data_IF_858816975225
#
_entry.id   IF_858816975225
#
_cell.length_a   1.000
_cell.length_b   1.000
_cell.length_c   1.000
_cell.angle_alpha   90.00
_cell.angle_beta   90.00
_cell.angle_gamma   90.00
#
_symmetry.space_group_name_H-M   'P 1'
#
loop_
_entity.id
_entity.type
_entity.pdbx_description
1 polymer ?
#
# COMPACT_ATOMS: atom_id res chain seq x y z
N UNK A 1 6.57 -1.70 17.19
CA UNK A 1 5.77 -2.02 18.04
C UNK A 1 4.90 -3.15 17.48
N UNK A 2 5.55 -4.13 17.81
CA UNK A 2 4.62 -5.40 18.08
C UNK A 2 3.51 -5.82 18.35
N UNK A 3 3.27 -4.88 19.57
CA UNK A 3 2.28 -5.60 20.14
C UNK A 3 0.95 -5.08 19.66
N UNK A 4 0.51 -3.90 18.70
CA UNK A 4 0.05 -3.98 17.92
C UNK A 4 -0.13 -4.40 16.52
N UNK A 5 0.19 -5.33 16.09
CA UNK A 5 0.75 -5.99 15.02
C UNK A 5 -0.55 -7.18 14.52
N UNK A 6 -1.34 -7.60 13.70
CA UNK A 6 -2.37 -8.65 13.54
C UNK A 6 -3.79 -8.17 13.86
N UNK A 7 -4.07 -7.00 14.47
CA UNK A 7 -4.96 -5.88 14.45
C UNK A 7 -5.83 -5.10 13.93
N UNK A 8 -5.19 -5.98 12.45
CA UNK A 8 -5.80 -4.88 11.45
C UNK A 8 -5.83 -3.17 11.19
N UNK A 9 -5.54 -2.87 12.66
CA UNK A 9 -5.06 -1.34 12.62
C UNK A 9 -4.42 -0.81 11.20
N UNK A 10 -3.23 -1.39 10.50
CA UNK A 10 -2.63 -1.05 9.53
C UNK A 10 -3.66 -0.54 8.64
N UNK A 11 -4.57 -1.92 8.10
CA UNK A 11 -5.28 -1.82 6.77
C UNK A 11 -6.75 -1.18 7.51
N UNK A 12 -7.17 -0.81 8.19
CA UNK A 12 -7.94 0.20 9.05
C UNK A 12 -7.32 1.84 8.43
N UNK A 13 -6.55 2.18 9.17
CA UNK A 13 -5.41 3.24 8.91
C UNK A 13 -5.17 3.57 7.26
N UNK A 14 -4.99 2.87 5.98
CA UNK A 14 -4.91 2.92 4.66
C UNK A 14 -5.81 3.16 4.35
N UNK A 15 -7.16 2.41 4.54
CA UNK A 15 -8.76 2.41 3.79
C UNK A 15 -9.01 4.36 4.19
N UNK A 16 -9.04 4.70 5.37
CA UNK A 16 -9.50 6.01 5.95
C UNK A 16 -8.47 6.95 5.18
N UNK A 17 -7.09 6.79 5.24
CA UNK A 17 -6.17 7.73 4.15
C UNK A 17 -6.32 7.65 2.83
N UNK A 18 -7.02 6.57 1.89
CA UNK A 18 -7.19 6.09 0.87
C UNK A 18 -8.73 6.88 0.25
N UNK A 19 -9.59 6.94 0.94
CA UNK A 19 -10.69 7.20 1.20
C UNK A 19 -10.85 8.99 1.18
N UNK A 20 -10.33 9.51 2.28
CA UNK A 20 -9.79 10.60 2.25
C UNK A 20 -9.22 11.79 1.14
N UNK A 21 -7.76 10.84 0.80
CA UNK A 21 -7.22 11.47 -0.68
C UNK A 21 -8.75 11.44 -2.18
N UNK A 22 -9.34 10.38 -2.25
CA UNK A 22 -10.18 10.31 -2.80
C UNK A 22 -11.33 11.50 -2.63
N UNK A 23 -11.68 11.87 -1.64
CA UNK A 23 -12.61 12.59 -1.04
C UNK A 23 -12.53 14.12 -1.74
N UNK A 24 -10.98 13.91 -1.52
CA UNK A 24 -10.23 15.39 -2.17
C UNK A 24 -10.03 15.74 -3.67
N UNK A 25 -10.45 14.21 -4.61
CA UNK A 25 -10.36 14.12 -6.02
C UNK A 25 -9.18 13.67 -5.90
N UNK A 26 -8.64 13.02 -5.67
CA UNK A 26 -7.29 12.36 -5.88
C UNK A 26 -7.10 10.90 -6.50
N UNK A 27 -7.42 11.02 -7.47
CA UNK A 27 -7.67 9.83 -8.64
C UNK A 27 -6.69 8.87 -8.89
N UNK A 28 -5.90 9.09 -8.56
CA UNK A 28 -4.18 8.02 -8.68
C UNK A 28 -3.38 8.12 -7.26
N UNK A 29 -3.29 7.09 -6.53
CA UNK A 29 -2.46 7.24 -5.53
C UNK A 29 -1.27 6.19 -5.41
N UNK A 30 -0.42 6.73 -4.56
CA UNK A 30 0.74 6.02 -5.42
C UNK A 30 1.49 5.81 -3.89
N UNK A 31 2.36 4.55 -3.62
CA UNK A 31 3.04 3.97 -2.57
C UNK A 31 4.08 3.32 -3.11
N UNK A 32 5.32 3.33 -2.54
CA UNK A 32 6.56 2.17 -2.47
C UNK A 32 6.69 0.97 -1.43
N UNK A 33 6.72 -0.19 -1.54
CA UNK A 33 6.96 -1.01 -0.67
C UNK A 33 7.95 -1.79 -1.34
N UNK A 34 8.91 -3.20 -0.33
CA UNK A 34 9.99 -3.73 -0.52
C UNK A 34 9.19 -4.90 -2.33
N UNK A 35 10.15 -4.87 -2.69
CA UNK A 35 9.88 -6.18 -3.87
C UNK A 35 9.74 -7.41 -3.44
N UNK A 36 10.49 -7.72 -2.12
CA UNK A 36 10.33 -9.14 -1.70
C UNK A 36 9.54 -9.59 -1.45
N UNK A 37 8.56 -10.64 -2.39
CA UNK A 37 7.82 -11.07 -1.59
C UNK A 37 7.98 -12.03 -0.05
N UNK A 38 9.45 -12.19 0.54
CA UNK A 38 8.99 -12.22 1.91
C UNK A 38 8.57 -11.89 2.70
N UNK A 39 8.80 -10.44 2.37
CA UNK A 39 8.40 -9.07 3.49
C UNK A 39 7.03 -8.93 3.30
N UNK A 40 6.56 -8.81 4.95
CA UNK A 40 5.13 -8.29 5.10
C UNK A 40 4.47 -7.55 4.55
N UNK A 41 5.14 -6.60 3.82
CA UNK A 41 4.70 -5.61 3.31
C UNK A 41 4.44 -5.99 1.69
N UNK A 42 5.09 -6.37 0.99
CA UNK A 42 4.64 -7.24 -0.43
C UNK A 42 3.22 -7.73 -0.17
N UNK A 43 3.14 -8.51 0.42
CA UNK A 43 1.44 -9.18 0.58
C UNK A 43 0.56 -8.29 0.76
N UNK A 44 1.05 -7.57 1.69
CA UNK A 44 0.10 -6.84 2.46
C UNK A 44 -0.71 -5.61 1.54
N UNK A 45 -0.20 -5.05 0.92
CA UNK A 45 -0.70 -3.99 -0.17
C UNK A 45 -1.48 -4.66 -1.02
N UNK A 46 -0.83 -5.67 -1.76
CA UNK A 46 -1.49 -6.81 -2.80
C UNK A 46 -3.38 -6.62 -2.34
N UNK A 47 -3.13 -7.14 -1.25
CA UNK A 47 -3.99 -8.00 -0.45
C UNK A 47 -5.30 -7.00 -0.82
N UNK A 48 -4.68 -5.55 -0.48
CA UNK A 48 -5.89 -4.52 -0.40
C UNK A 48 -6.07 -3.74 -1.61
N UNK A 49 -6.00 -4.36 -2.93
CA UNK A 49 -5.88 -4.11 -4.00
C UNK A 49 -5.18 -3.22 -4.94
N UNK A 50 -4.05 -2.55 -4.48
CA UNK A 50 -3.22 -1.89 -4.87
C UNK A 50 -2.30 -2.91 -5.34
N UNK A 51 -1.83 -2.39 -6.58
CA UNK A 51 -1.21 -2.96 -8.11
C UNK A 51 0.01 -2.43 -8.20
N UNK A 52 1.36 -3.29 -8.45
CA UNK A 52 2.33 -3.21 -8.60
C UNK A 52 2.49 -2.57 -10.18
N UNK A 53 3.51 -1.38 -10.46
CA UNK A 53 3.92 -0.91 -11.88
C UNK A 53 5.07 -1.57 -12.47
N UNK A 54 5.71 -2.40 -11.52
CA UNK A 54 6.66 -2.79 -12.27
C UNK A 54 7.92 -2.39 -12.35
N UNK A 55 8.66 -0.87 -11.21
CA UNK A 55 9.10 0.36 -11.10
C UNK A 55 9.56 -0.03 -9.97
N UNK A 56 10.78 -0.53 -9.74
CA UNK A 56 11.80 -0.65 -8.84
C UNK A 56 12.74 0.31 -8.59
N UNK A 57 12.81 1.02 -7.48
CA UNK A 57 14.16 1.66 -7.18
C UNK A 57 15.23 1.23 -6.94
N UNK A 58 16.39 2.20 -6.41
CA UNK A 58 17.81 1.95 -5.87
C UNK A 58 17.64 0.87 -4.82
N UNK A 59 16.85 1.36 -4.03
CA UNK A 59 16.45 0.50 -2.16
C UNK A 59 16.07 -0.94 -2.64
N UNK A 60 15.31 -1.35 -3.91
CA UNK A 60 14.78 -2.67 -3.87
C UNK A 60 13.03 -2.07 -3.59
N UNK A 61 12.94 -1.07 -3.60
CA UNK A 61 11.07 -0.71 -3.05
C UNK A 61 10.45 -0.97 -4.55
N UNK A 62 9.52 -1.37 -4.65
CA UNK A 62 8.53 -1.43 -6.14
C UNK A 62 7.47 -0.68 -5.61
N UNK A 63 7.29 0.62 -6.81
CA UNK A 63 5.96 1.48 -6.71
C UNK A 63 4.97 0.39 -6.97
N UNK A 64 3.33 0.73 -6.10
CA UNK A 64 2.29 0.16 -6.57
C UNK A 64 1.90 1.60 -6.06
N UNK A 65 0.65 0.70 -7.23
CA UNK A 65 -1.17 2.35 -7.65
C UNK A 65 -2.02 1.78 -7.56
N UNK A 66 -2.60 2.35 -6.84
CA UNK A 66 -3.91 2.59 -6.62
C UNK A 66 -5.15 3.39 -7.22
N UNK A 67 -5.64 2.30 -8.40
CA UNK A 67 -6.65 3.40 -9.04
C UNK A 67 -7.94 3.15 -8.12
N UNK A 68 -8.86 4.09 -7.96
CA UNK A 68 -9.97 4.31 -7.63
C UNK A 68 -10.91 3.74 -8.42
N UNK A 69 -11.82 2.96 -8.47
CA UNK A 69 -13.20 2.44 -9.44
C UNK A 69 -14.14 4.02 -9.36
#
# INVERSE_FOLDING_TARGET
LPAFEGQGIGRHLLQLTTAELQSRGHRALFLACSADPKVRSHGFYRHLGWRGTGQIDERGDERLEYCAG
#
